data_IF_465064342646
#
_entry.id   IF_465064342646
#
_cell.length_a   1.000
_cell.length_b   1.000
_cell.length_c   1.000
_cell.angle_alpha   90.00
_cell.angle_beta   90.00
_cell.angle_gamma   90.00
#
_symmetry.space_group_name_H-M   'P 1'
#
loop_
_entity.id
_entity.type
_entity.pdbx_description
1 polymer ?
#
# COMPACT_ATOMS: atom_id res chain seq x y z
N UNK A 1 20.38 -5.85 12.40
CA UNK A 1 19.46 -6.35 11.29
C UNK A 1 19.53 -5.10 9.77
N UNK A 2 20.16 -6.22 8.97
CA UNK A 2 20.03 -4.93 7.79
C UNK A 2 19.12 -5.12 7.37
N UNK A 3 17.93 -3.85 7.38
CA UNK A 3 16.84 -3.84 6.44
C UNK A 3 16.81 -4.15 5.00
N UNK A 4 15.81 -4.07 4.59
CA UNK A 4 15.93 -4.79 3.13
C UNK A 4 16.55 -3.33 2.38
N UNK A 5 17.06 -3.50 1.77
CA UNK A 5 17.04 -1.66 0.73
C UNK A 5 16.08 -1.30 0.12
N UNK A 6 15.77 -0.09 0.62
CA UNK A 6 14.80 0.97 0.83
C UNK A 6 14.69 1.29 -0.86
N UNK A 7 13.08 0.84 -1.64
CA UNK A 7 13.53 1.04 -2.59
C UNK A 7 13.80 3.15 -2.92
N UNK A 8 14.47 2.91 -4.35
CA UNK A 8 14.54 4.33 -4.79
C UNK A 8 13.49 5.19 -4.67
N UNK A 9 13.51 6.70 -4.34
CA UNK A 9 12.69 7.28 -4.73
C UNK A 9 12.57 8.05 -5.86
N UNK A 10 12.06 7.46 -7.11
CA UNK A 10 12.13 7.92 -8.41
C UNK A 10 11.73 9.42 -8.73
N UNK A 11 12.09 9.60 -9.67
CA UNK A 11 11.95 11.31 -10.16
C UNK A 11 10.72 10.94 -10.68
N UNK A 12 9.78 10.25 -10.98
CA UNK A 12 8.58 10.18 -11.27
C UNK A 12 7.50 9.61 -10.04
N UNK A 13 6.52 10.09 -9.72
CA UNK A 13 5.83 9.77 -8.70
C UNK A 13 5.04 8.68 -9.06
N UNK A 14 4.51 7.79 -8.22
CA UNK A 14 4.50 6.14 -8.28
C UNK A 14 3.79 5.65 -6.92
N UNK A 15 3.07 4.92 -6.57
CA UNK A 15 2.65 4.43 -5.33
C UNK A 15 3.66 2.58 -5.54
N UNK A 16 4.01 2.58 -4.41
CA UNK A 16 5.01 1.85 -4.15
C UNK A 16 4.75 0.76 -3.05
N UNK A 17 3.84 -0.75 -3.50
CA UNK A 17 4.46 -1.75 -1.99
C UNK A 17 5.72 -1.28 -1.36
N UNK A 18 5.79 -1.64 0.16
CA UNK A 18 6.83 -1.90 0.78
C UNK A 18 6.64 -3.38 1.40
N UNK A 19 5.97 -3.84 1.87
CA UNK A 19 5.75 -5.11 2.46
C UNK A 19 4.27 -5.42 2.74
N UNK A 20 3.94 -6.75 3.13
CA UNK A 20 2.74 -6.87 3.65
C UNK A 20 3.72 -8.16 5.37
N UNK A 21 2.47 -8.02 6.38
CA UNK A 21 2.72 -8.22 7.64
C UNK A 21 1.61 -8.34 8.74
N UNK A 22 1.78 -9.33 9.32
CA UNK A 22 0.91 -9.56 10.80
C UNK A 22 1.26 -8.54 12.21
N UNK A 23 0.63 -8.15 12.56
CA UNK A 23 1.15 -7.14 13.96
C UNK A 23 0.03 -7.46 14.74
N UNK A 24 -0.41 -6.72 15.07
CA UNK A 24 -2.26 -6.97 15.08
C UNK A 24 -3.87 -7.45 14.96
N UNK A 25 -3.37 -7.20 13.46
CA UNK A 25 -4.32 -7.35 12.22
C UNK A 25 -3.30 -7.08 10.76
N UNK A 26 -3.89 -8.06 10.20
CA UNK A 26 -2.77 -8.32 8.26
C UNK A 26 -2.93 -6.61 8.03
N UNK A 27 -1.26 -6.36 7.88
CA UNK A 27 -1.04 -5.01 6.90
C UNK A 27 -0.91 -5.00 5.98
N UNK A 28 -1.36 -4.65 4.73
CA UNK A 28 -0.77 -3.97 3.49
C UNK A 28 0.27 -2.78 3.85
N UNK A 29 1.66 -2.66 3.67
CA UNK A 29 1.95 -1.43 4.12
C UNK A 29 2.68 -0.97 2.18
N UNK A 30 2.05 0.42 2.00
CA UNK A 30 2.74 0.45 0.84
C UNK A 30 3.32 2.12 0.87
N UNK A 31 3.77 2.95 -0.09
CA UNK A 31 4.05 4.26 -0.05
C UNK A 31 3.89 4.88 -1.23
N UNK A 32 3.81 6.03 -1.36
CA UNK A 32 3.23 7.38 -2.33
C UNK A 32 4.25 8.24 -2.21
N UNK A 33 5.06 8.31 -3.17
CA UNK A 33 5.99 9.39 -3.86
C UNK A 33 5.51 10.68 -4.28
N UNK A 34 5.81 12.16 -3.04
CA UNK A 34 5.67 13.28 -3.65
C UNK A 34 3.68 13.48 -3.96
N UNK A 35 3.31 12.20 -3.87
CA UNK A 35 1.33 12.13 -4.02
C UNK A 35 0.54 12.10 -2.92
N UNK A 36 -0.16 12.84 -2.88
CA UNK A 36 -1.49 12.39 -1.56
C UNK A 36 -2.33 11.32 -1.83
N UNK A 37 -2.81 10.27 -1.05
CA UNK A 37 -3.62 9.70 -0.93
C UNK A 37 -4.86 10.33 -0.76
N UNK A 38 -5.69 9.53 -1.46
CA UNK A 38 -7.08 10.17 -1.68
C UNK A 38 -7.88 9.06 -1.37
N UNK A 39 -8.33 7.59 -1.61
CA UNK A 39 -8.57 6.45 -0.90
C UNK A 39 -8.16 5.46 -1.20
N UNK A 40 -8.17 4.29 -0.80
CA UNK A 40 -7.94 2.80 -1.04
C UNK A 40 -9.27 2.16 -0.78
N UNK A 41 -9.19 1.24 -1.78
CA UNK A 41 -10.17 0.31 -1.78
C UNK A 41 -10.13 -0.95 -2.48
N UNK A 42 -10.75 -1.97 -1.82
CA UNK A 42 -10.29 -4.23 -2.04
C UNK A 42 -12.07 -4.32 -2.65
N UNK A 43 -11.88 -3.88 -4.40
CA UNK A 43 -13.01 -4.86 -4.94
C UNK A 43 -14.34 -3.51 -4.78
N UNK A 44 -13.27 -2.60 -4.76
CA UNK A 44 -14.69 -1.42 -4.99
C UNK A 44 -14.76 -0.79 -3.03
N UNK A 45 -14.44 -1.61 -2.03
CA UNK A 45 -14.60 -1.41 -1.03
C UNK A 45 -13.87 -0.39 -0.39
N UNK A 46 -13.78 0.30 0.25
CA UNK A 46 -13.30 1.35 0.87
C UNK A 46 -12.38 0.38 2.32
N UNK A 47 -11.25 0.72 2.26
CA UNK A 47 -10.17 -0.31 3.42
C UNK A 47 -9.65 0.62 3.84
N UNK A 48 -9.83 0.68 5.49
CA UNK A 48 -8.90 1.82 6.51
C UNK A 48 -7.59 1.48 5.83
N UNK A 49 -7.34 2.95 6.25
CA UNK A 49 -6.27 2.92 5.66
C UNK A 49 -5.15 4.44 6.64
N UNK A 50 -4.01 3.47 7.44
CA UNK A 50 -3.50 5.00 8.69
C UNK A 50 -2.06 5.49 7.81
N UNK A 51 -1.77 6.68 8.00
CA UNK A 51 -0.59 7.05 7.94
C UNK A 51 0.23 6.96 8.58
N UNK A 52 1.27 5.80 8.46
CA UNK A 52 2.60 4.95 9.60
C UNK A 52 3.79 6.30 9.57
N UNK A 53 4.36 7.19 8.39
CA UNK A 53 5.10 7.76 8.54
C UNK A 53 5.05 8.59 7.32
N UNK A 54 6.92 8.87 7.04
CA UNK A 54 7.68 9.17 6.09
C UNK A 54 9.16 8.75 5.91
N UNK A 55 9.23 8.74 4.66
CA UNK A 55 10.57 8.42 4.13
C UNK A 55 11.32 9.49 3.17
N UNK A 56 12.26 9.31 3.15
CA UNK A 56 13.28 10.14 2.27
C UNK A 56 13.29 11.19 2.45
N UNK A 57 13.64 12.14 3.43
CA UNK A 57 13.04 13.45 3.77
C UNK A 57 11.78 14.26 3.56
N UNK A 58 10.79 13.69 3.59
CA UNK A 58 9.55 13.88 3.82
C UNK A 58 8.79 13.82 1.95
N UNK A 59 9.74 12.83 1.32
CA UNK A 59 9.26 12.87 0.00
C UNK A 59 8.38 11.71 -0.50
N UNK A 60 8.65 10.69 0.57
CA UNK A 60 7.71 9.20 0.86
C UNK A 60 6.93 9.30 1.62
N UNK A 61 5.69 9.44 1.78
CA UNK A 61 4.66 8.98 2.82
C UNK A 61 4.39 7.51 3.01
N UNK A 62 3.86 6.91 3.97
CA UNK A 62 4.27 5.72 4.05
C UNK A 62 2.56 5.16 4.98
N UNK A 63 2.30 4.67 4.39
CA UNK A 63 0.36 4.02 4.50
C UNK A 63 0.95 2.64 5.30
N UNK A 64 -0.44 2.44 5.69
CA UNK A 64 -1.03 0.45 5.51
C UNK A 64 -2.20 1.05 5.58
N UNK A 65 -2.67 -0.40 4.93
CA UNK A 65 -4.14 -0.46 5.10
C UNK A 65 -4.24 -2.03 5.84
N UNK A 66 -5.21 -2.01 6.80
CA UNK A 66 -5.49 -2.62 7.55
C UNK A 66 -6.77 -3.90 7.38
N UNK A 67 -6.65 -5.15 6.87
CA UNK A 67 -7.22 -5.97 7.18
C UNK A 67 -7.33 -7.09 7.88
N UNK A 68 -9.07 -7.34 8.51
CA UNK A 68 -9.31 -8.33 9.35
C UNK A 68 -8.44 -9.97 8.77
N UNK A 69 -8.51 -10.08 7.87
CA UNK A 69 -8.11 -11.15 6.97
C UNK A 69 -6.66 -11.37 6.50
N UNK A 70 -6.02 -12.50 5.96
CA UNK A 70 -5.14 -12.41 5.04
C UNK A 70 -5.70 -12.16 3.36
N UNK A 71 -5.28 -11.07 2.67
CA UNK A 71 -5.73 -10.61 1.76
C UNK A 71 -5.05 -10.97 0.65
N UNK A 72 -5.26 -11.44 -0.69
CA UNK A 72 -4.45 -11.82 -1.86
C UNK A 72 -5.05 -11.24 -2.82
N UNK A 73 -4.46 -10.90 -3.98
CA UNK A 73 -4.73 -9.44 -5.19
C UNK A 73 -4.19 -8.81 -5.23
N UNK A 74 -5.53 -7.38 -5.51
CA UNK A 74 -4.37 -5.36 -5.58
C UNK A 74 -5.42 -5.04 -4.51
N UNK A 75 -4.72 -3.35 -3.98
CA UNK A 75 -5.56 -2.90 -3.69
C UNK A 75 -5.56 -1.61 -4.89
N UNK A 76 -6.85 -1.06 -5.21
CA UNK A 76 -6.86 -0.13 -6.01
C UNK A 76 -6.60 1.31 -5.06
N UNK A 77 -5.50 1.70 -5.41
CA UNK A 77 -5.44 3.05 -4.67
C UNK A 77 -5.13 4.59 -5.31
N UNK A 78 -6.15 5.38 -4.85
CA UNK A 78 -6.31 6.90 -5.75
C UNK A 78 -5.87 7.64 -4.68
N UNK A 79 -4.67 8.15 -5.83
CA UNK A 79 -3.66 9.35 -5.56
C UNK A 79 -3.94 10.77 -5.90
N UNK A 80 -3.62 11.54 -5.57
CA UNK A 80 -3.62 13.07 -6.51
C UNK A 80 -1.99 13.32 -6.09
N UNK A 81 -1.99 13.33 -7.49
CA UNK A 81 -0.33 13.73 -8.57
C UNK A 81 -0.69 15.43 -9.28
N UNK A 82 -0.16 15.98 -8.54
CA UNK A 82 -0.25 17.64 -8.94
C UNK A 82 -2.05 18.05 -8.73
N UNK A 83 -2.34 18.23 -10.04
CA UNK A 83 -3.72 18.45 -10.37
C UNK A 83 -4.66 17.31 -10.96
N UNK A 84 -3.80 15.61 -11.13
CA UNK A 84 -4.63 14.92 -11.43
C UNK A 84 -4.79 13.92 -10.67
N UNK A 85 -5.75 13.38 -10.32
CA UNK A 85 -6.59 12.22 -10.00
C UNK A 85 -6.05 10.72 -10.63
N UNK A 86 -5.14 10.09 -9.95
CA UNK A 86 -4.56 9.11 -10.24
C UNK A 86 -5.14 7.81 -10.04
N UNK A 87 -5.10 6.61 -10.41
CA UNK A 87 -5.83 5.22 -9.73
C UNK A 87 -4.32 4.34 -9.97
N UNK A 88 -3.46 3.82 -8.96
CA UNK A 88 -2.74 2.81 -9.19
C UNK A 88 -3.29 1.29 -8.60
N UNK A 89 -2.48 0.27 -8.74
CA UNK A 89 -2.88 -1.46 -8.32
C UNK A 89 -1.09 -1.49 -7.55
N UNK A 90 -1.91 -1.88 -6.29
CA UNK A 90 -0.77 -2.44 -4.96
C UNK A 90 -1.03 -3.72 -4.91
N UNK A 91 -0.40 -4.70 -5.17
CA UNK A 91 0.06 -6.49 -4.63
C UNK A 91 -0.19 -6.34 -3.05
N UNK A 92 -1.02 -7.22 -2.82
CA UNK A 92 -1.47 -7.73 -1.68
C UNK A 92 -0.34 -8.55 -1.18
N UNK A 93 -0.10 -9.59 -2.24
CA UNK A 93 0.55 -10.85 -2.17
C UNK A 93 1.43 -11.07 -0.85
N UNK A 94 1.10 -11.58 0.06
CA UNK A 94 1.99 -13.03 0.49
C UNK A 94 1.47 -13.97 -0.33
N UNK A 95 2.38 -14.99 -0.17
CA UNK A 95 2.58 -16.29 -1.22
C UNK A 95 1.04 -17.17 -0.38
N UNK A 96 0.14 -17.43 -0.41
CA UNK A 96 -0.82 -17.91 0.45
C UNK A 96 -0.20 -19.43 0.39
N UNK A 97 -0.25 -19.77 2.16
CA UNK A 97 0.05 -21.20 1.93
C UNK A 97 -1.27 -22.13 2.24
N UNK A 98 -2.48 -21.60 2.46
CA UNK A 98 -3.97 -22.26 2.40
C UNK A 98 -4.98 -21.76 1.46
N UNK A 99 -6.08 -22.26 0.78
CA UNK A 99 -7.31 -21.96 0.52
C UNK A 99 -8.24 -21.18 0.92
N UNK A 100 -7.79 -20.60 2.52
CA UNK A 100 -9.06 -19.98 3.28
C UNK A 100 -8.11 -18.15 3.19
N UNK A 101 -7.93 -17.58 2.18
CA UNK A 101 -7.15 -16.21 1.93
C UNK A 101 -8.49 -15.75 1.38
N UNK A 102 -8.88 -14.32 1.79
CA UNK A 102 -9.86 -13.19 1.15
C UNK A 102 -9.56 -12.63 0.40
N UNK A 103 -10.08 -12.09 -1.12
CA UNK A 103 -9.22 -11.58 -2.33
C UNK A 103 -9.85 -10.35 -2.50
N UNK A 104 -8.91 -9.60 -3.32
CA UNK A 104 -9.05 -8.29 -3.66
C UNK A 104 -8.69 -8.59 -4.83
N UNK A 105 -9.74 -8.94 -6.39
CA UNK A 105 -9.43 -8.72 -7.85
C UNK A 105 -10.53 -8.33 -8.24
#
# INVERSE_FOLDING_TARGET
>A
MRGAPRPPVGDEPAVVRLTAQFVTAWHVVFATDNEELRSVTCEGTEVPVRRVGTMAGGRRAVYAAEFPDLMTGSLTVHVQRGSMEVTESVPTDLTPSDDSVAHCD
#
